data_IF_797213311706
#
_entry.id   IF_797213311706
#
_cell.length_a   1.000
_cell.length_b   1.000
_cell.length_c   1.000
_cell.angle_alpha   90.00
_cell.angle_beta   90.00
_cell.angle_gamma   90.00
#
_symmetry.space_group_name_H-M   'P 1'
#
loop_
_entity.id
_entity.type
_entity.pdbx_description
1 polymer ?
#
# COMPACT_ATOMS: atom_id res chain seq x y z
N UNK A 1 -5.44 23.97 -19.82
CA UNK A 1 -5.11 24.85 -18.42
C UNK A 1 -4.59 23.29 -17.66
N UNK A 2 -2.95 23.65 -18.50
CA UNK A 2 -2.07 22.41 -17.54
C UNK A 2 -1.85 22.12 -16.12
N UNK A 3 -2.94 21.23 -14.98
CA UNK A 3 -2.53 20.94 -13.45
C UNK A 3 -1.53 21.29 -13.27
N UNK A 4 -0.88 22.05 -12.24
CA UNK A 4 0.25 21.89 -11.79
C UNK A 4 -0.01 20.61 -11.00
N UNK A 5 0.83 19.58 -11.51
CA UNK A 5 0.86 18.30 -11.09
C UNK A 5 2.13 18.18 -10.31
N UNK A 6 2.42 18.21 -9.13
CA UNK A 6 3.54 18.44 -7.92
C UNK A 6 4.35 17.18 -8.01
N UNK A 7 3.43 16.20 -8.36
CA UNK A 7 4.05 14.67 -8.69
C UNK A 7 3.43 14.17 -9.56
N UNK A 8 4.06 13.38 -10.76
CA UNK A 8 3.77 12.65 -11.50
C UNK A 8 2.30 11.78 -11.40
N UNK A 9 1.47 11.73 -12.17
CA UNK A 9 0.45 10.89 -12.20
C UNK A 9 -0.61 11.32 -11.05
N UNK A 10 -0.36 12.36 -10.06
CA UNK A 10 -1.51 12.57 -9.01
C UNK A 10 -2.03 13.93 -8.86
N UNK A 11 -3.25 14.10 -9.27
CA UNK A 11 -4.11 14.96 -9.47
C UNK A 11 -4.01 15.98 -8.02
N UNK A 12 -3.80 17.27 -8.10
CA UNK A 12 -3.56 18.06 -7.31
C UNK A 12 -2.85 17.87 -5.80
N UNK A 13 -3.01 18.01 -4.63
CA UNK A 13 -2.13 17.91 -3.53
C UNK A 13 -2.86 17.31 -2.16
N UNK A 14 -3.26 16.16 -2.67
CA UNK A 14 -4.76 15.18 -1.69
C UNK A 14 -4.27 15.45 -0.41
N UNK A 15 -4.81 15.55 0.69
CA UNK A 15 -4.43 15.05 1.62
C UNK A 15 -4.61 13.98 2.75
N UNK A 16 -3.13 13.45 3.05
CA UNK A 16 -2.83 12.35 3.45
C UNK A 16 -2.49 12.45 5.21
N UNK A 17 -2.47 11.38 5.69
CA UNK A 17 -2.05 11.23 7.34
C UNK A 17 -0.46 10.73 6.99
N UNK A 18 0.09 11.46 7.82
CA UNK A 18 1.00 10.57 8.58
C UNK A 18 1.83 11.39 9.99
N UNK A 19 1.87 10.01 10.67
CA UNK A 19 2.41 10.03 12.39
C UNK A 19 1.68 10.56 13.20
N UNK A 20 0.44 10.68 13.02
CA UNK A 20 -0.42 11.90 13.53
C UNK A 20 -1.51 12.55 13.02
N UNK A 21 -0.92 13.11 12.05
CA UNK A 21 -0.70 14.58 11.22
C UNK A 21 -1.64 14.29 10.02
N UNK A 22 -2.80 14.99 9.71
CA UNK A 22 -2.89 15.48 8.50
C UNK A 22 -2.44 16.34 7.83
N UNK A 23 -2.36 16.25 6.53
CA UNK A 23 -1.64 17.13 5.62
C UNK A 23 -1.34 17.22 4.41
N UNK A 24 -1.39 17.82 3.30
CA UNK A 24 -0.73 17.52 1.68
C UNK A 24 0.08 17.29 1.60
N UNK A 25 0.15 16.19 0.48
CA UNK A 25 1.18 14.97 0.69
C UNK A 25 2.22 15.75 0.21
N UNK A 26 2.73 16.88 -0.59
CA UNK A 26 3.42 17.95 -0.91
C UNK A 26 4.01 18.11 0.54
N UNK A 27 3.81 17.59 2.07
CA UNK A 27 4.35 18.20 3.04
C UNK A 27 4.84 16.80 3.54
N UNK A 28 4.64 15.83 3.10
CA UNK A 28 4.69 14.92 3.98
C UNK A 28 6.12 14.07 3.65
N UNK A 29 7.01 14.04 4.94
CA UNK A 29 8.38 13.89 4.85
C UNK A 29 8.81 12.76 5.78
N UNK A 30 9.71 11.46 5.13
CA UNK A 30 10.14 10.28 6.63
C UNK A 30 11.40 10.83 6.24
N UNK A 31 12.08 10.27 7.63
CA UNK A 31 13.33 9.96 7.25
C UNK A 31 13.90 8.82 6.58
N UNK A 32 15.08 9.50 5.90
CA UNK A 32 15.72 8.28 5.08
C UNK A 32 16.53 7.35 5.92
N UNK A 33 16.08 7.42 7.26
CA UNK A 33 16.85 6.11 8.46
C UNK A 33 15.12 5.17 8.42
N UNK A 34 14.33 5.76 7.89
CA UNK A 34 12.90 4.79 8.31
C UNK A 34 13.14 3.40 7.92
N UNK A 35 13.08 2.26 8.92
CA UNK A 35 13.47 0.87 8.53
C UNK A 35 12.80 0.30 6.90
N UNK A 36 11.54 1.21 6.75
CA UNK A 36 10.55 0.66 5.40
C UNK A 36 10.99 1.56 4.45
N UNK A 37 11.96 2.80 4.48
CA UNK A 37 12.98 3.40 2.69
C UNK A 37 13.74 2.48 3.11
N UNK A 38 14.56 1.99 3.87
CA UNK A 38 15.86 1.29 3.56
C UNK A 38 16.22 -0.33 3.08
N UNK A 39 15.12 -0.69 3.83
CA UNK A 39 15.11 -2.54 4.14
C UNK A 39 13.71 -2.92 3.67
N UNK A 40 12.84 -1.92 3.31
CA UNK A 40 10.99 -2.59 2.97
C UNK A 40 10.59 -3.16 4.05
N UNK A 41 11.16 -2.63 5.36
CA UNK A 41 10.87 -3.79 7.16
C UNK A 41 9.41 -2.84 7.16
N UNK A 42 8.49 -3.56 6.57
CA UNK A 42 7.04 -2.75 7.07
C UNK A 42 5.77 -3.52 6.20
N UNK A 43 4.66 -3.07 5.87
CA UNK A 43 3.48 -3.76 5.33
C UNK A 43 2.79 -2.72 4.91
N UNK A 44 1.70 -3.53 4.13
CA UNK A 44 0.64 -1.90 3.62
C UNK A 44 -0.69 -2.93 3.59
N UNK A 45 -1.74 -2.06 3.53
CA UNK A 45 -3.29 -2.56 2.92
C UNK A 45 -3.35 -1.43 2.48
N UNK A 46 -5.10 -2.01 1.70
CA UNK A 46 -5.21 -1.38 0.77
C UNK A 46 -6.84 -1.93 0.50
N UNK A 47 -7.54 -0.23 1.37
CA UNK A 47 -9.22 -0.78 1.52
C UNK A 47 -9.84 0.22 -0.01
N UNK A 48 -10.46 -0.90 -0.50
CA UNK A 48 -11.51 -0.24 -1.60
C UNK A 48 -12.46 0.98 -1.09
N UNK A 49 -12.76 1.96 -1.91
CA UNK A 49 -13.75 2.57 -1.26
C UNK A 49 -15.24 2.61 -2.59
N UNK A 50 -16.49 2.19 -2.04
CA UNK A 50 -17.63 2.20 -3.09
C UNK A 50 -18.48 3.29 -2.57
N UNK A 51 -18.83 4.52 -3.39
CA UNK A 51 -19.58 5.36 -2.81
C UNK A 51 -19.59 6.13 -1.70
N UNK A 52 -18.25 6.58 -1.38
CA UNK A 52 -17.72 6.47 -0.06
C UNK A 52 -17.83 5.73 1.17
N UNK A 53 -18.27 4.57 1.16
CA UNK A 53 -18.14 3.71 1.87
C UNK A 53 -16.70 2.74 1.99
N UNK A 54 -16.07 2.49 2.75
CA UNK A 54 -15.17 1.65 2.67
C UNK A 54 -15.58 0.14 2.59
N UNK A 55 -15.15 -0.54 1.94
CA UNK A 55 -15.72 -1.88 1.85
C UNK A 55 -14.59 -3.08 2.42
N UNK A 56 -15.08 -4.35 3.27
CA UNK A 56 -14.70 -5.26 3.85
C UNK A 56 -13.70 -4.87 5.06
N UNK A 57 -14.14 -3.43 5.53
CA UNK A 57 -13.00 -2.74 6.32
C UNK A 57 -12.72 -3.80 7.59
N UNK A 58 -13.09 -4.57 7.97
CA UNK A 58 -13.00 -6.04 8.96
C UNK A 58 -12.27 -6.70 9.08
N UNK A 59 -11.74 -7.49 7.59
CA UNK A 59 -10.81 -8.35 6.86
C UNK A 59 -9.89 -7.62 6.95
N UNK A 60 -9.41 -6.13 5.87
CA UNK A 60 -8.22 -6.00 5.90
C UNK A 60 -7.94 -5.51 7.07
N UNK A 61 -8.35 -5.19 7.83
CA UNK A 61 -7.74 -4.79 9.12
C UNK A 61 -7.33 -6.24 10.01
N UNK A 62 -8.04 -7.40 10.13
CA UNK A 62 -7.82 -8.61 10.61
C UNK A 62 -6.32 -9.02 9.94
N UNK A 63 -6.03 -8.70 8.38
CA UNK A 63 -4.89 -8.94 7.55
C UNK A 63 -3.78 -7.84 7.89
N UNK A 64 -4.05 -6.67 8.16
CA UNK A 64 -3.29 -5.27 9.08
C UNK A 64 -2.43 -6.06 10.66
N UNK A 65 -3.77 -6.45 11.17
CA UNK A 65 -2.97 -7.21 12.23
C UNK A 65 -2.03 -8.48 12.18
N UNK A 66 -2.18 -9.48 11.54
CA UNK A 66 -1.61 -10.91 11.36
C UNK A 66 -0.61 -10.15 10.62
N UNK A 67 -0.28 -9.39 9.72
CA UNK A 67 0.73 -8.79 9.02
C UNK A 67 2.22 -8.52 10.18
N UNK A 68 1.59 -7.65 10.78
CA UNK A 68 2.45 -6.74 11.55
C UNK A 68 2.93 -7.24 12.82
N UNK A 69 2.25 -8.51 13.10
CA UNK A 69 2.22 -9.67 13.79
C UNK A 69 3.41 -10.76 13.41
N UNK A 70 3.07 -11.14 12.48
CA UNK A 70 4.87 -12.24 12.01
C UNK A 70 6.06 -11.01 11.39
N UNK A 71 5.48 -9.65 11.38
CA UNK A 71 6.68 -9.11 11.19
C UNK A 71 7.37 -8.63 12.83
N UNK A 72 6.06 -8.70 13.71
CA UNK A 72 6.83 -8.55 15.47
C UNK A 72 7.10 -6.89 15.03
N UNK A 73 6.20 -6.11 14.65
CA UNK A 73 5.51 -4.82 14.38
C UNK A 73 4.69 -4.30 15.47
N UNK A 74 5.18 -3.68 16.84
CA UNK A 74 3.91 -3.00 17.56
C UNK A 74 2.49 -2.53 16.44
N UNK A 75 1.66 -2.74 17.31
CA UNK A 75 0.39 -2.04 17.09
C UNK A 75 0.44 -0.48 16.91
N UNK A 76 0.41 0.21 15.77
CA UNK A 76 0.46 1.38 16.16
C UNK A 76 -1.06 2.02 17.07
N UNK A 77 -1.93 1.52 16.50
CA UNK A 77 -3.61 1.93 16.31
C UNK A 77 -4.67 0.79 16.78
N UNK A 78 -5.50 1.24 17.66
CA UNK A 78 -6.65 0.02 17.78
C UNK A 78 -7.66 0.45 16.74
N UNK A 79 -7.94 -1.09 16.66
CA UNK A 79 -9.23 -1.28 15.45
C UNK A 79 -10.17 0.09 15.03
N UNK A 80 -10.86 0.50 16.52
CA UNK A 80 -11.48 1.86 16.38
C UNK A 80 -11.03 2.81 15.88
N UNK A 81 -9.17 3.26 16.07
CA UNK A 81 -8.54 4.19 15.71
C UNK A 81 -8.56 4.11 14.26
N UNK A 82 -8.52 2.86 13.68
CA UNK A 82 -8.03 2.34 12.23
C UNK A 82 -9.23 3.22 11.41
N UNK A 83 -10.55 2.40 12.03
CA UNK A 83 -11.69 3.15 11.55
C UNK A 83 -12.08 4.06 11.35
N UNK A 84 -11.91 4.99 12.41
CA UNK A 84 -12.00 6.73 12.65
C UNK A 84 -11.14 7.20 11.34
N UNK A 85 -9.62 6.75 11.34
CA UNK A 85 -8.54 7.24 10.56
C UNK A 85 -9.09 7.14 9.00
N UNK A 86 -9.87 5.78 8.60
CA UNK A 86 -10.19 5.48 6.91
C UNK A 86 -11.44 6.53 6.94
N UNK A 87 -12.20 6.96 7.87
CA UNK A 87 -13.42 7.81 7.45
C UNK A 87 -13.31 9.07 7.44
N UNK A 88 -11.90 9.61 8.25
CA UNK A 88 -11.33 10.67 8.37
C UNK A 88 -10.33 11.23 6.48
N UNK A 89 -9.99 10.56 6.25
CA UNK A 89 -9.30 10.29 4.71
C UNK A 89 -10.21 10.31 3.70
N UNK A 90 -11.52 9.45 4.00
CA UNK A 90 -12.69 9.60 3.11
C UNK A 90 -13.10 10.52 2.54
N UNK A 91 -13.75 11.26 3.97
CA UNK A 91 -14.45 13.04 4.19
C UNK A 91 -13.33 13.56 3.53
N UNK A 92 -12.07 13.34 3.18
CA UNK A 92 -11.17 14.54 2.89
C UNK A 92 -10.83 14.23 1.35
N UNK A 93 -11.40 13.27 0.61
CA UNK A 93 -11.10 12.99 -0.47
C UNK A 93 -13.05 13.52 -1.38
N UNK A 94 -12.60 13.80 -2.50
CA UNK A 94 -13.78 13.85 -3.66
C UNK A 94 -14.04 12.49 -4.58
N UNK A 95 -13.26 11.76 -4.33
CA UNK A 95 -13.51 10.07 -4.53
C UNK A 95 -14.25 9.60 -3.97
N UNK A 96 -15.49 9.08 -4.90
CA UNK A 96 -16.52 8.54 -4.53
C UNK A 96 -16.20 7.35 -4.54
N UNK A 97 -15.30 6.78 -5.55
CA UNK A 97 -14.55 5.26 -5.62
C UNK A 97 -13.12 5.63 -5.74
N UNK A 98 -12.16 4.92 -4.59
CA UNK A 98 -11.14 4.50 -4.79
C UNK A 98 -10.63 3.99 -4.02
N UNK A 99 -9.48 3.51 -3.53
CA UNK A 99 -8.60 3.07 -1.95
C UNK A 99 -7.98 4.22 -1.18
N UNK A 100 -8.10 3.49 -0.02
CA UNK A 100 -7.07 3.94 1.09
C UNK A 100 -6.02 2.99 1.61
N UNK A 101 -4.92 3.45 1.28
CA UNK A 101 -3.66 3.33 1.34
C UNK A 101 -3.12 3.54 2.69
N UNK A 102 -3.01 1.96 3.14
CA UNK A 102 -2.10 2.58 4.44
C UNK A 102 -0.49 1.74 4.31
N UNK A 103 0.43 2.20 4.92
CA UNK A 103 1.44 1.45 5.10
C UNK A 103 2.05 1.87 6.34
N UNK A 104 2.55 0.85 7.07
CA UNK A 104 3.49 0.57 8.53
C UNK A 104 4.23 0.25 8.12
N UNK A 105 5.67 1.21 8.77
CA UNK A 105 7.04 0.78 8.69
C UNK A 105 7.48 0.61 10.45
N UNK A 106 8.69 -0.45 10.43
CA UNK A 106 8.56 -0.59 11.97
C UNK A 106 9.37 0.74 12.64
N UNK A 107 9.62 1.94 11.88
CA UNK A 107 10.23 3.34 12.17
C UNK A 107 11.61 3.14 11.67
N UNK A 108 11.69 4.41 12.30
CA UNK A 108 13.15 5.12 12.40
C UNK A 108 14.62 4.44 13.12
N UNK A 109 15.16 4.28 12.87
CA UNK A 109 16.47 3.36 13.74
C UNK A 109 17.98 3.77 12.73
N UNK A 110 19.18 3.65 13.58
CA UNK A 110 20.51 3.47 12.77
C UNK A 110 20.67 2.04 12.09
N UNK A 111 20.96 2.39 10.73
CA UNK A 111 20.95 0.98 9.73
C UNK A 111 21.77 -0.04 10.15
N UNK A 112 21.31 -0.85 10.81
CA UNK A 112 20.85 -2.43 10.98
C UNK A 112 20.36 -3.94 10.97
N UNK A 113 20.55 -4.47 10.66
CA UNK A 113 19.30 -5.68 10.09
C UNK A 113 18.73 -6.43 11.34
N UNK A 114 19.76 -6.64 12.56
CA UNK A 114 18.37 -6.53 13.69
C UNK A 114 17.82 -5.76 14.31
N UNK A 115 16.72 -5.97 15.28
CA UNK A 115 15.34 -5.42 15.40
C UNK A 115 15.89 -4.54 16.36
N UNK A 116 15.71 -3.12 16.64
CA UNK A 116 16.11 -1.87 17.45
C UNK A 116 15.60 -2.25 18.71
N UNK A 117 16.58 -2.13 19.31
CA UNK A 117 16.49 -2.54 21.16
C UNK A 117 16.97 -0.95 21.52
N UNK A 118 15.92 -0.21 22.61
CA UNK A 118 14.46 -0.96 22.76
C UNK A 118 14.07 -0.52 21.02
N UNK A 119 12.88 -1.04 21.25
CA UNK A 119 12.03 -1.05 20.04
C UNK A 119 11.47 0.84 19.70
N UNK A 120 11.59 1.19 18.74
CA UNK A 120 11.03 2.77 17.66
C UNK A 120 9.69 2.29 17.22
N UNK A 121 9.17 3.44 17.36
CA UNK A 121 8.18 3.77 17.20
C UNK A 121 7.34 3.77 15.70
N UNK A 122 6.37 2.62 15.28
CA UNK A 122 5.92 2.63 14.01
C UNK A 122 5.79 3.70 12.67
N UNK A 123 6.58 4.45 11.76
CA UNK A 123 5.59 4.64 11.36
C UNK A 123 4.30 4.69 10.38
N UNK A 124 3.55 5.22 10.14
CA UNK A 124 2.11 4.92 9.72
C UNK A 124 1.98 6.17 8.76
N UNK A 125 1.69 5.78 7.40
CA UNK A 125 1.15 6.40 6.49
C UNK A 125 0.08 6.33 5.69
N UNK A 126 -0.85 7.06 5.35
CA UNK A 126 -2.52 6.63 4.75
C UNK A 126 -2.50 7.53 4.11
N UNK A 127 -3.02 7.46 2.58
CA UNK A 127 -3.54 8.23 1.29
C UNK A 127 -5.10 7.05 0.64
N UNK A 128 -5.91 8.36 0.43
CA UNK A 128 -6.57 7.88 -0.65
C UNK A 128 -6.34 7.94 -2.25
N UNK A 129 -6.19 7.25 -2.94
CA UNK A 129 -5.94 7.00 -3.89
C UNK A 129 -7.28 6.91 -5.09
N UNK A 130 -7.36 7.16 -6.27
CA UNK A 130 -8.80 6.90 -7.34
C UNK A 130 -8.47 5.84 -7.97
N UNK A 131 -9.71 4.68 -7.85
CA UNK A 131 -9.62 3.20 -8.53
C UNK A 131 -9.90 3.40 -9.47
N UNK A 132 -10.09 3.13 -10.85
CA UNK A 132 -10.49 2.90 -11.79
C UNK A 132 -11.20 1.29 -12.06
N UNK A 133 -12.92 1.10 -11.94
CA UNK A 133 -13.00 0.07 -12.20
C UNK A 133 -12.73 -0.76 -13.12
N UNK A 134 -12.39 -2.35 -13.65
CA UNK A 134 -12.50 -2.17 -14.80
C UNK A 134 -14.07 -2.54 -15.64
N UNK A 135 -13.16 -1.86 -17.12
CA UNK A 135 -14.43 -1.74 -17.67
C UNK A 135 -15.22 -2.71 -18.47
N UNK A 136 -16.92 -2.50 -18.79
CA UNK A 136 -17.56 -3.38 -19.43
C UNK A 136 -16.55 -4.46 -20.62
N UNK A 137 -15.74 -4.15 -21.17
CA UNK A 137 -14.96 -5.14 -22.29
C UNK A 137 -14.14 -6.00 -21.39
N UNK A 138 -13.59 -5.49 -20.63
CA UNK A 138 -12.47 -5.72 -20.14
C UNK A 138 -12.70 -7.38 -19.18
N UNK A 139 -14.26 -7.16 -18.31
CA UNK A 139 -15.17 -7.93 -17.82
C UNK A 139 -15.54 -8.94 -18.58
N UNK A 140 -16.05 -8.80 -19.93
CA UNK A 140 -16.40 -9.40 -20.96
C UNK A 140 -15.51 -10.31 -21.47
N UNK A 141 -14.16 -9.72 -22.17
CA UNK A 141 -12.94 -10.26 -22.70
C UNK A 141 -11.97 -10.98 -22.19
N UNK A 142 -11.94 -10.91 -20.91
CA UNK A 142 -10.97 -10.40 -19.76
C UNK A 142 -9.77 -10.02 -20.56
N UNK A 143 -8.08 -10.61 -19.82
CA UNK A 143 -7.41 -10.06 -20.10
C UNK A 143 -5.77 -10.69 -20.49
N UNK A 144 -5.01 -10.25 -21.51
CA UNK A 144 -3.87 -10.80 -21.97
C UNK A 144 -3.11 -10.96 -21.03
N UNK A 145 -2.38 -12.16 -20.87
CA UNK A 145 -1.11 -12.19 -19.99
C UNK A 145 -0.04 -13.32 -20.04
N UNK A 146 0.91 -13.39 -19.52
CA UNK A 146 1.93 -14.23 -19.65
C UNK A 146 2.29 -14.64 -18.67
N UNK A 147 2.58 -15.91 -18.77
CA UNK A 147 3.20 -16.62 -17.63
C UNK A 147 4.71 -16.89 -17.33
N UNK A 148 4.85 -16.56 -16.09
CA UNK A 148 6.71 -16.43 -15.56
C UNK A 148 6.85 -16.94 -14.27
N UNK A 149 8.13 -17.36 -14.10
CA UNK A 149 8.20 -17.88 -12.68
C UNK A 149 8.36 -16.83 -11.60
N UNK A 150 7.75 -17.56 -10.43
CA UNK A 150 7.68 -16.95 -9.32
C UNK A 150 8.70 -16.37 -8.52
N UNK A 151 10.08 -14.98 -8.39
CA UNK A 151 10.93 -15.17 -8.00
C UNK A 151 10.62 -14.35 -6.49
N UNK A 152 9.56 -14.20 -6.62
CA UNK A 152 9.63 -13.68 -5.02
C UNK A 152 9.41 -14.47 -3.24
N UNK A 153 10.35 -13.86 -2.61
CA UNK A 153 10.18 -14.58 -1.60
C UNK A 153 9.35 -15.30 -0.81
N UNK A 154 9.70 -16.22 0.52
CA UNK A 154 8.56 -17.24 0.37
C UNK A 154 8.03 -17.11 1.22
N UNK A 155 7.74 -15.99 1.77
CA UNK A 155 6.24 -15.36 2.89
C UNK A 155 5.45 -14.23 2.34
N UNK A 156 4.86 -14.59 1.42
CA UNK A 156 4.46 -13.94 0.36
C UNK A 156 2.71 -13.84 1.12
N UNK A 157 2.48 -14.81 2.24
CA UNK A 157 1.26 -14.18 3.06
C UNK A 157 1.73 -13.11 3.93
N UNK A 158 2.88 -12.39 4.14
CA UNK A 158 2.91 -11.22 4.68
C UNK A 158 2.40 -10.50 3.78
N UNK A 159 1.95 -9.42 3.39
CA UNK A 159 1.18 -8.18 2.71
C UNK A 159 2.69 -7.23 3.03
N UNK A 160 3.44 -7.25 2.88
CA UNK A 160 5.33 -6.88 2.87
C UNK A 160 5.30 -5.51 2.01
N UNK A 161 5.78 -4.14 2.03
CA UNK A 161 5.69 -3.36 1.54
C UNK A 161 7.49 -3.79 0.32
N UNK A 162 8.11 -4.60 0.56
CA UNK A 162 9.21 -5.69 -0.25
C UNK A 162 8.55 -5.89 -1.49
N UNK A 163 8.22 -5.40 -2.35
CA UNK A 163 7.78 -5.53 -3.61
C UNK A 163 8.21 -5.94 -4.78
N UNK A 164 9.33 -5.62 -4.57
CA UNK A 164 10.60 -5.66 -5.83
C UNK A 164 10.58 -7.04 -6.89
N UNK A 165 9.96 -7.82 -6.31
CA UNK A 165 9.56 -9.02 -7.30
C UNK A 165 8.38 -9.08 -7.90
N UNK A 166 7.26 -8.10 -7.50
CA UNK A 166 6.14 -7.93 -7.82
C UNK A 166 5.56 -6.56 -9.17
N UNK A 167 7.10 -5.32 -8.98
CA UNK A 167 7.29 -4.50 -9.97
C UNK A 167 7.92 -5.29 -11.23
N UNK A 168 9.15 -6.21 -10.96
CA UNK A 168 9.53 -6.84 -11.83
C UNK A 168 8.65 -7.72 -12.93
N UNK A 169 7.52 -8.19 -12.06
CA UNK A 169 6.80 -9.20 -12.51
C UNK A 169 5.92 -8.15 -13.42
N UNK A 170 5.23 -6.83 -12.75
CA UNK A 170 4.18 -6.09 -13.26
C UNK A 170 5.19 -5.12 -14.43
N UNK A 171 6.31 -5.31 -15.04
CA UNK A 171 7.34 -4.78 -15.85
C UNK A 171 7.12 -5.61 -17.02
N UNK A 172 7.59 -6.98 -16.86
CA UNK A 172 7.64 -8.45 -17.98
C UNK A 172 6.01 -8.16 -18.52
N UNK A 173 5.07 -8.23 -17.89
CA UNK A 173 3.47 -7.99 -18.64
C UNK A 173 3.72 -6.38 -19.61
N UNK A 174 4.34 -5.56 -18.91
CA UNK A 174 4.42 -4.01 -20.27
C UNK A 174 5.21 -4.33 -21.05
N UNK A 175 6.56 -4.86 -20.75
CA UNK A 175 7.54 -5.46 -22.06
C UNK A 175 6.52 -6.36 -22.89
N UNK A 176 6.29 -7.44 -22.43
CA UNK A 176 5.44 -8.36 -23.41
C UNK A 176 4.00 -7.58 -23.81
N UNK A 177 3.56 -6.56 -23.86
CA UNK A 177 2.62 -5.74 -24.79
C UNK A 177 1.17 -6.70 -24.02
N UNK A 178 1.26 -7.17 -22.96
CA UNK A 178 0.06 -7.92 -21.94
C UNK A 178 -0.36 -6.46 -20.99
N UNK A 179 -1.42 -7.52 -20.64
CA UNK A 179 -2.16 -6.48 -19.40
C UNK A 179 -1.84 -7.15 -18.18
N UNK A 180 -1.33 -8.70 -17.92
CA UNK A 180 -1.05 -8.79 -17.02
C UNK A 180 -0.25 -10.15 -16.73
N UNK A 181 0.68 -10.91 -15.29
CA UNK A 181 1.07 -11.62 -14.86
C UNK A 181 0.68 -12.91 -14.07
N UNK A 182 0.55 -13.99 -14.51
CA UNK A 182 0.53 -15.26 -13.82
C UNK A 182 2.03 -15.71 -12.96
N UNK A 183 2.29 -15.57 -12.25
CA UNK A 183 3.50 -16.54 -11.68
C UNK A 183 3.37 -17.37 -11.10
N UNK A 184 3.81 -18.64 -11.26
CA UNK A 184 4.09 -19.89 -11.55
C UNK A 184 5.68 -20.34 -10.67
N UNK A 185 5.23 -21.59 -8.91
CA UNK A 185 6.45 -21.97 -8.60
C UNK A 185 6.12 -23.61 -8.69
N UNK A 186 7.36 -24.28 -9.18
CA UNK A 186 7.38 -25.55 -8.78
C UNK A 186 6.13 -26.49 -9.48
N UNK A 187 5.92 -25.45 -10.88
CA UNK A 187 4.51 -26.68 -11.56
C UNK A 187 3.49 -26.05 -11.38
N UNK A 188 3.23 -25.48 -10.56
CA UNK A 188 1.97 -25.12 -9.97
C UNK A 188 1.63 -23.12 -9.67
#
# INVERSE_FOLDING_TARGET
>A
MVQNMLIQGVSGDPIVYLNGVFGPLSEAKISVLDRGFIFGDGIYEVVPIYHGKPFRMEQHLARLERSLAKLKIQQPMTKPQWVGLVKDLVSKTTEATGMVYIQISRGVAKRDHAFPVPAVKPTVFAMVAPMTPPSAAVREKGVRLVSIPDMRWLHCDIKSVSLLGNVLAKQAAVDAGVDEVVQFRNGN
#
